data_IF_515045180604
#
_entry.id   IF_515045180604
#
_cell.length_a   1.000
_cell.length_b   1.000
_cell.length_c   1.000
_cell.angle_alpha   90.00
_cell.angle_beta   90.00
_cell.angle_gamma   90.00
#
_symmetry.space_group_name_H-M   'P 1'
#
loop_
_entity.id
_entity.type
_entity.pdbx_description
1 polymer ?
#
# COMPACT_ATOMS: atom_id res chain seq x y z
N UNK A 1 20.72 11.78 -7.79
CA UNK A 1 20.42 12.82 -7.07
C UNK A 1 19.58 12.71 -6.45
N UNK A 2 19.29 12.91 -4.85
CA UNK A 2 18.16 13.42 -3.90
C UNK A 2 17.89 15.01 -3.87
N UNK A 3 16.47 14.84 -4.41
CA UNK A 3 15.90 16.23 -4.78
C UNK A 3 15.19 16.37 -3.42
N UNK A 4 15.59 17.32 -2.68
CA UNK A 4 15.19 17.92 -1.22
C UNK A 4 14.18 18.86 -1.52
N UNK A 5 14.19 19.30 -2.49
CA UNK A 5 12.41 20.56 -2.49
C UNK A 5 11.53 19.48 -2.65
N UNK A 6 11.60 18.48 -3.78
CA UNK A 6 10.99 17.53 -4.02
C UNK A 6 10.29 16.83 -3.01
N UNK A 7 11.25 16.20 -1.79
CA UNK A 7 10.83 15.59 -0.87
C UNK A 7 10.01 16.67 0.26
N UNK A 8 9.87 18.31 0.22
CA UNK A 8 9.59 18.82 1.16
C UNK A 8 8.54 19.13 0.43
N UNK A 9 8.09 19.05 -0.85
CA UNK A 9 6.92 19.64 -1.40
C UNK A 9 6.02 18.51 -1.23
N UNK A 10 5.88 16.77 -0.88
CA UNK A 10 5.58 15.94 -0.73
C UNK A 10 5.16 15.83 0.47
N UNK A 11 5.69 15.82 1.44
CA UNK A 11 5.78 15.87 2.86
C UNK A 11 4.23 16.99 3.05
N UNK A 12 4.40 17.73 2.72
CA UNK A 12 3.61 19.26 2.46
C UNK A 12 2.61 19.18 2.45
N UNK A 13 2.33 18.26 1.03
CA UNK A 13 0.87 17.61 0.24
C UNK A 13 0.18 17.04 1.13
N UNK A 14 1.15 15.67 1.35
CA UNK A 14 0.74 14.38 2.36
C UNK A 14 -0.03 15.47 3.44
N UNK A 15 0.71 16.33 4.41
CA UNK A 15 0.58 17.16 5.58
C UNK A 15 -1.04 17.54 5.60
N UNK A 16 -1.16 18.16 4.54
CA UNK A 16 -2.24 19.05 3.84
C UNK A 16 -3.90 18.25 3.53
N UNK A 17 -3.33 16.65 2.85
CA UNK A 17 -4.05 15.88 2.93
C UNK A 17 -4.90 15.37 4.06
N UNK A 18 -4.23 15.09 4.64
CA UNK A 18 -3.96 14.31 6.37
C UNK A 18 -5.03 15.09 7.23
N UNK A 19 -4.54 16.78 7.48
CA UNK A 19 -4.98 17.75 8.16
C UNK A 19 -6.76 17.78 7.33
N UNK A 20 -6.78 18.04 5.77
CA UNK A 20 -8.13 18.10 5.15
C UNK A 20 -9.38 16.42 5.84
N UNK A 21 -8.59 15.74 5.92
CA UNK A 21 -9.47 14.37 5.71
C UNK A 21 -9.28 13.98 7.42
N UNK A 22 -8.66 14.37 8.65
CA UNK A 22 -8.42 14.34 10.07
C UNK A 22 -8.10 13.33 10.85
N UNK A 23 -7.12 13.31 9.29
CA UNK A 23 -6.17 11.81 9.93
C UNK A 23 -4.82 12.35 10.82
N UNK A 24 -4.64 11.88 11.99
CA UNK A 24 -3.62 12.23 12.99
C UNK A 24 -3.14 13.64 13.10
N UNK A 25 -4.04 14.71 12.58
CA UNK A 25 -3.81 15.98 12.83
C UNK A 25 -5.87 16.51 13.29
N UNK A 26 -5.91 17.25 14.17
CA UNK A 26 -7.38 17.70 14.30
C UNK A 26 -7.62 18.86 12.56
N UNK A 27 -8.74 18.67 12.19
CA UNK A 27 -9.31 19.57 10.74
C UNK A 27 -9.09 20.57 11.74
N UNK A 28 -8.40 21.21 10.52
CA UNK A 28 -8.66 23.10 10.48
C UNK A 28 -7.73 23.20 11.73
N UNK A 29 -6.53 22.28 12.39
CA UNK A 29 -6.29 22.80 13.47
C UNK A 29 -4.78 23.53 13.55
N UNK A 30 -4.34 23.69 14.31
CA UNK A 30 -2.80 24.80 14.28
C UNK A 30 -1.72 23.68 13.62
N UNK A 31 -0.56 24.03 13.05
CA UNK A 31 0.51 23.24 12.52
C UNK A 31 1.30 22.41 13.65
N UNK A 32 1.49 21.29 13.91
CA UNK A 32 1.34 19.92 14.20
C UNK A 32 2.77 19.20 13.55
N UNK A 33 3.61 20.30 13.97
CA UNK A 33 5.48 19.61 13.72
C UNK A 33 5.66 18.30 13.54
N UNK A 34 5.10 17.52 15.09
CA UNK A 34 5.45 16.25 15.32
C UNK A 34 4.97 15.13 13.57
N UNK A 35 3.44 15.79 13.26
CA UNK A 35 3.00 15.19 11.77
C UNK A 35 3.42 14.86 10.67
N UNK A 36 3.74 16.47 10.83
CA UNK A 36 4.68 16.98 9.58
C UNK A 36 5.87 16.27 9.35
N UNK A 37 6.49 16.23 10.32
CA UNK A 37 7.57 15.40 10.89
C UNK A 37 7.51 13.82 10.51
N UNK A 38 6.43 13.15 10.44
CA UNK A 38 6.05 12.18 9.83
C UNK A 38 6.17 11.65 8.80
N UNK A 39 5.29 13.00 8.06
CA UNK A 39 4.79 12.94 6.60
C UNK A 39 6.41 13.23 6.24
N UNK A 40 7.29 14.03 6.18
CA UNK A 40 8.61 14.32 5.89
C UNK A 40 9.64 12.71 6.15
N UNK A 41 9.53 12.05 6.99
CA UNK A 41 10.22 11.00 7.14
C UNK A 41 9.48 10.03 6.22
N UNK A 42 8.33 9.64 6.07
CA UNK A 42 7.46 8.75 4.83
C UNK A 42 8.14 9.43 3.09
N UNK A 43 8.12 10.70 3.10
CA UNK A 43 8.07 10.89 1.81
C UNK A 43 9.82 10.83 1.59
N UNK A 44 10.75 10.63 2.11
CA UNK A 44 12.09 10.41 2.91
C UNK A 44 12.12 9.11 2.65
N UNK A 45 11.79 8.46 2.76
CA UNK A 45 11.66 6.49 2.80
C UNK A 45 11.08 6.08 1.09
N UNK A 46 9.93 6.51 1.31
CA UNK A 46 9.23 6.46 -0.53
C UNK A 46 10.61 6.93 -1.94
N UNK A 47 11.35 8.16 -1.33
CA UNK A 47 12.45 8.56 -2.22
C UNK A 47 13.54 7.91 -1.96
N UNK A 48 14.33 7.11 -0.76
CA UNK A 48 14.97 6.35 -0.98
C UNK A 48 14.75 4.47 -1.75
N UNK A 49 13.83 4.59 -1.62
CA UNK A 49 12.91 3.06 -2.27
C UNK A 49 13.23 3.05 -3.61
N UNK A 50 12.50 4.66 -4.12
CA UNK A 50 12.26 4.57 -5.60
C UNK A 50 14.03 4.81 -5.99
N UNK A 51 15.06 4.95 -5.55
CA UNK A 51 16.07 5.30 -5.94
C UNK A 51 16.70 4.31 -5.66
N UNK A 52 16.61 3.34 -4.71
CA UNK A 52 16.97 2.10 -4.64
C UNK A 52 16.73 1.12 -5.58
N UNK A 53 15.30 1.17 -6.18
CA UNK A 53 14.42 0.57 -7.52
C UNK A 53 15.55 1.18 -8.34
N UNK A 54 15.86 2.49 -8.46
CA UNK A 54 16.23 3.00 -9.78
C UNK A 54 17.75 2.61 -10.32
N UNK A 55 18.96 2.19 -9.29
CA UNK A 55 19.60 2.35 -8.95
C UNK A 55 20.09 0.54 -9.06
N UNK A 56 19.20 -0.40 -8.60
CA UNK A 56 19.15 -1.43 -8.99
C UNK A 56 19.20 -1.72 -10.84
N UNK A 57 19.99 -2.40 -11.46
CA UNK A 57 19.83 -2.77 -12.80
C UNK A 57 18.36 -3.42 -13.01
N UNK A 58 17.89 -3.29 -13.95
CA UNK A 58 16.97 -4.14 -14.21
C UNK A 58 16.97 -5.85 -13.80
N UNK A 59 17.02 -6.05 -12.75
CA UNK A 59 16.89 -7.54 -12.70
C UNK A 59 15.67 -7.81 -12.41
N UNK A 60 15.10 -8.74 -13.74
CA UNK A 60 14.21 -9.08 -14.05
C UNK A 60 13.21 -9.51 -13.16
N UNK A 61 12.15 -8.29 -14.07
CA UNK A 61 10.94 -9.10 -13.35
C UNK A 61 10.81 -10.40 -13.54
N UNK A 62 10.83 -11.11 -12.03
CA UNK A 62 10.67 -13.10 -12.61
C UNK A 62 9.08 -12.56 -13.29
N UNK A 63 9.57 -12.57 -14.95
CA UNK A 63 8.22 -12.29 -15.87
C UNK A 63 7.18 -13.93 -14.94
N UNK A 64 6.41 -12.75 -14.60
CA UNK A 64 4.80 -13.53 -13.88
C UNK A 64 4.48 -14.96 -14.77
N UNK A 65 5.33 -16.10 -14.04
CA UNK A 65 5.14 -17.38 -15.08
C UNK A 65 3.58 -17.50 -15.01
N UNK A 66 3.24 -17.37 -16.40
CA UNK A 66 1.82 -17.90 -16.57
C UNK A 66 0.85 -19.08 -15.43
N UNK A 67 0.68 -18.93 -14.82
CA UNK A 67 -0.50 -19.33 -13.09
C UNK A 67 -1.22 -20.61 -14.94
N UNK A 68 -0.30 -21.62 -15.10
CA UNK A 68 -0.69 -22.71 -16.05
C UNK A 68 -1.80 -23.69 -15.20
N UNK A 69 -1.42 -23.92 -13.90
CA UNK A 69 -2.32 -25.13 -12.94
C UNK A 69 -3.84 -24.16 -13.28
N UNK A 70 -4.61 -25.26 -13.86
CA UNK A 70 -5.64 -24.97 -13.62
C UNK A 70 -6.47 -24.80 -12.18
N UNK A 71 -5.69 -25.72 -11.57
CA UNK A 71 -6.67 -25.71 -10.19
C UNK A 71 -6.33 -25.12 -9.31
N UNK A 72 -5.57 -23.98 -9.58
CA UNK A 72 -4.66 -23.19 -9.13
C UNK A 72 -5.44 -21.70 -9.70
N UNK A 73 -5.89 -21.51 -10.85
CA UNK A 73 -7.00 -20.84 -11.04
C UNK A 73 -8.42 -20.78 -10.17
N UNK A 74 -8.77 -21.85 -10.35
CA UNK A 74 -10.19 -22.30 -9.59
C UNK A 74 -9.99 -22.07 -8.59
N UNK A 75 -8.96 -22.52 -7.67
CA UNK A 75 -8.86 -21.85 -6.09
C UNK A 75 -8.63 -20.46 -5.93
N UNK A 76 -8.15 -18.98 -7.06
CA UNK A 76 -7.80 -18.03 -6.81
C UNK A 76 -9.35 -17.30 -7.11
N UNK A 77 -10.69 -17.86 -8.14
CA UNK A 77 -11.83 -17.63 -7.95
C UNK A 77 -12.70 -18.02 -7.14
N UNK A 78 -12.40 -19.22 -6.24
CA UNK A 78 -12.98 -19.50 -5.35
C UNK A 78 -12.82 -18.21 -3.95
N UNK A 79 -11.58 -18.13 -3.54
CA UNK A 79 -11.13 -17.16 -2.65
C UNK A 79 -11.74 -15.59 -3.17
N UNK A 80 -11.84 -15.31 -4.34
CA UNK A 80 -12.39 -13.97 -4.60
C UNK A 80 -13.70 -14.22 -4.42
N UNK A 81 -14.76 -14.95 -4.76
CA UNK A 81 -16.36 -15.34 -4.23
C UNK A 81 -16.22 -14.93 -2.73
N UNK A 82 -15.69 -15.74 -1.72
CA UNK A 82 -15.64 -15.80 -0.60
C UNK A 82 -15.47 -14.64 0.13
N UNK A 83 -14.76 -13.89 -0.57
CA UNK A 83 -14.07 -12.32 -0.16
C UNK A 83 -14.81 -11.23 -0.33
N UNK A 84 -16.22 -11.75 -1.59
CA UNK A 84 -17.28 -10.78 -1.32
C UNK A 84 -18.24 -11.63 -0.84
N UNK A 85 -18.15 -12.83 -0.61
CA UNK A 85 -19.58 -13.09 0.33
C UNK A 85 -19.04 -12.08 1.89
N UNK A 86 -18.16 -12.84 2.41
CA UNK A 86 -17.95 -11.45 3.51
C UNK A 86 -17.85 -10.21 3.50
N UNK A 87 -17.44 -9.49 2.56
CA UNK A 87 -17.87 -8.24 2.31
C UNK A 87 -19.53 -7.56 2.36
N UNK A 88 -19.97 -8.61 2.14
CA UNK A 88 -21.56 -8.30 2.23
C UNK A 88 -22.02 -8.98 3.42
N UNK A 89 -21.75 -9.74 3.89
CA UNK A 89 -22.23 -10.40 5.17
C UNK A 89 -22.42 -8.97 6.48
N UNK A 90 -23.53 -9.39 7.10
CA UNK A 90 -23.64 -8.02 8.21
C UNK A 90 -22.00 -8.01 8.95
N UNK A 91 -21.28 -8.70 9.17
CA UNK A 91 -20.44 -9.16 9.93
C UNK A 91 -19.32 -10.01 9.61
N UNK A 92 -18.43 -8.83 8.94
CA UNK A 92 -16.57 -9.46 8.51
C UNK A 92 -16.37 -10.18 9.60
N UNK A 93 -15.88 -11.48 9.12
CA UNK A 93 -14.90 -12.16 10.27
C UNK A 93 -13.12 -11.93 9.32
N UNK A 94 -12.62 -10.76 10.04
CA UNK A 94 -11.52 -9.85 10.05
C UNK A 94 -10.48 -11.05 9.84
N UNK A 95 -10.11 -12.10 10.74
CA UNK A 95 -9.28 -13.07 10.89
C UNK A 95 -9.28 -13.83 9.46
N UNK A 96 -10.45 -14.29 8.90
CA UNK A 96 -10.72 -15.03 8.06
C UNK A 96 -10.28 -14.18 6.61
N UNK A 97 -10.83 -13.01 6.30
CA UNK A 97 -10.75 -12.17 5.81
C UNK A 97 -8.93 -11.60 5.42
N UNK A 98 -8.30 -11.66 6.36
CA UNK A 98 -6.77 -11.39 5.77
C UNK A 98 -6.20 -13.12 5.67
N UNK A 99 -6.83 -13.74 6.89
CA UNK A 99 -5.80 -15.43 5.72
C UNK A 99 -6.05 -15.49 4.74
N UNK A 100 -7.68 -15.35 3.75
CA UNK A 100 -7.75 -15.56 2.01
C UNK A 100 -7.59 -14.50 1.20
N UNK A 101 -7.11 -13.36 2.08
CA UNK A 101 -6.18 -12.21 0.98
C UNK A 101 -4.85 -12.45 1.07
N UNK A 102 -4.46 -13.02 2.12
CA UNK A 102 -2.80 -13.62 2.43
C UNK A 102 -2.64 -14.79 1.35
N UNK A 103 -3.53 -15.94 0.88
CA UNK A 103 -3.74 -17.14 0.35
C UNK A 103 -4.12 -16.42 -1.39
N UNK A 104 -4.32 -15.20 -1.36
CA UNK A 104 -4.80 -14.97 -2.60
C UNK A 104 -3.34 -14.06 -2.94
N UNK A 105 -2.76 -13.52 -1.86
CA UNK A 105 -1.33 -12.69 -2.49
C UNK A 105 -0.06 -14.20 -2.75
N UNK A 106 -0.22 -15.27 -2.04
CA UNK A 106 0.48 -16.22 -2.41
C UNK A 106 0.46 -16.71 -3.77
N UNK A 107 -1.01 -16.94 -4.34
CA UNK A 107 -1.10 -17.84 -5.50
C UNK A 107 -1.18 -16.70 -6.71
N UNK A 108 -1.30 -15.38 -6.32
CA UNK A 108 -0.73 -14.46 -7.19
C UNK A 108 0.54 -13.96 -7.49
N UNK A 109 1.58 -13.96 -6.49
CA UNK A 109 3.17 -13.85 -6.82
C UNK A 109 3.57 -14.50 -7.56
#
# INVERSE_FOLDING_TARGET
>A
MFNRSEILTKAWADYRRDQKMGLGVRRDGPFCRRHFAYCLRMAWAVTKERAAKAAAPAALVPAKRPITCPATLARIEEIRAELLWEQLGERINWTAFHALQSELSTLTA
#
